data_IF_245353215161
#
_entry.id   IF_245353215161
#
_cell.length_a   1.000
_cell.length_b   1.000
_cell.length_c   1.000
_cell.angle_alpha   90.00
_cell.angle_beta   90.00
_cell.angle_gamma   90.00
#
_symmetry.space_group_name_H-M   'P 1'
#
loop_
_entity.id
_entity.type
_entity.pdbx_description
1 polymer ?
#
# COMPACT_ATOMS: atom_id res chain seq x y z
N UNK A 1 -11.67 -35.09 -0.18
CA UNK A 1 -10.92 -34.50 -1.22
C UNK A 1 -10.79 -33.60 -1.15
N UNK A 2 -9.41 -32.80 -1.31
CA UNK A 2 -8.82 -31.87 -1.21
C UNK A 2 -9.65 -30.22 -2.14
N UNK A 3 -9.94 -29.86 -1.63
CA UNK A 3 -10.85 -29.04 -2.63
C UNK A 3 -10.29 -28.37 -4.00
N UNK A 4 -10.18 -28.55 -5.19
CA UNK A 4 -9.34 -27.43 -5.89
C UNK A 4 -9.28 -25.70 -5.32
N UNK A 5 -7.96 -25.48 -6.20
CA UNK A 5 -8.35 -23.82 -5.36
C UNK A 5 -9.05 -23.21 -6.60
N UNK A 6 -9.95 -22.03 -6.31
CA UNK A 6 -10.57 -21.20 -6.95
C UNK A 6 -9.81 -20.55 -8.39
N UNK A 7 -10.34 -20.54 -9.48
CA UNK A 7 -9.64 -20.34 -10.41
C UNK A 7 -10.07 -18.68 -10.56
N UNK A 8 -8.80 -18.31 -11.05
CA UNK A 8 -8.71 -16.42 -10.79
C UNK A 8 -8.44 -15.77 -12.48
N UNK A 9 -8.79 -14.47 -12.45
CA UNK A 9 -8.25 -13.74 -13.77
C UNK A 9 -6.48 -13.93 -13.68
N UNK A 10 -6.32 -14.55 -15.16
CA UNK A 10 -5.30 -15.03 -15.63
C UNK A 10 -5.11 -15.98 -15.38
N UNK A 11 -5.65 -17.03 -14.95
CA UNK A 11 -5.70 -18.44 -14.45
C UNK A 11 -5.51 -19.09 -16.37
N UNK A 12 -5.13 -20.00 -16.74
CA UNK A 12 -5.23 -20.89 -18.03
C UNK A 12 -6.59 -21.84 -17.84
N UNK A 13 -7.46 -21.40 -18.51
CA UNK A 13 -8.10 -22.54 -19.01
C UNK A 13 -7.35 -23.96 -19.24
N UNK A 14 -8.48 -25.30 -19.44
CA UNK A 14 -8.00 -26.55 -19.45
C UNK A 14 -8.18 -27.03 -21.07
N UNK A 15 -8.27 -25.48 -22.11
CA UNK A 15 -8.30 -25.95 -22.91
C UNK A 15 -6.83 -24.25 -23.94
N UNK A 16 -6.56 -23.73 -23.03
CA UNK A 16 -4.89 -22.89 -22.83
C UNK A 16 -5.22 -21.83 -22.74
N UNK A 17 -6.59 -21.01 -22.66
CA UNK A 17 -7.26 -19.56 -23.14
C UNK A 17 -6.95 -19.05 -21.48
N UNK A 18 -6.68 -17.46 -21.30
CA UNK A 18 -6.69 -17.32 -19.77
C UNK A 18 -8.06 -16.87 -19.57
N UNK A 19 -8.07 -17.10 -17.96
CA UNK A 19 -9.84 -16.44 -17.60
C UNK A 19 -9.31 -15.16 -17.92
N UNK A 20 -10.25 -14.34 -18.35
CA UNK A 20 -10.66 -12.84 -18.89
C UNK A 20 -11.22 -12.13 -17.95
N UNK A 21 -12.36 -12.60 -17.38
CA UNK A 21 -12.95 -11.82 -16.57
C UNK A 21 -13.69 -12.74 -15.19
N UNK A 22 -13.46 -12.32 -14.62
CA UNK A 22 -13.63 -12.81 -12.88
C UNK A 22 -15.12 -12.26 -12.49
N UNK A 23 -16.07 -13.02 -11.68
CA UNK A 23 -17.17 -12.73 -10.66
C UNK A 23 -17.03 -11.33 -10.61
N UNK A 24 -17.66 -10.24 -10.67
CA UNK A 24 -17.98 -8.55 -9.71
C UNK A 24 -17.88 -8.90 -8.30
N UNK A 25 -18.49 -9.67 -7.90
CA UNK A 25 -18.86 -9.99 -6.50
C UNK A 25 -18.18 -10.52 -5.84
N UNK A 26 -17.06 -11.59 -6.13
CA UNK A 26 -16.19 -12.66 -5.07
C UNK A 26 -14.57 -12.00 -5.34
N UNK A 27 -14.01 -11.31 -4.46
CA UNK A 27 -13.00 -10.86 -4.57
C UNK A 27 -12.04 -11.90 -3.76
N UNK A 28 -11.31 -12.93 -4.72
CA UNK A 28 -10.54 -14.11 -3.90
C UNK A 28 -9.22 -13.39 -4.43
N UNK A 29 -8.35 -12.92 -3.20
CA UNK A 29 -7.29 -12.09 -3.40
C UNK A 29 -6.77 -11.22 -3.09
N UNK A 30 -5.56 -10.92 -2.84
CA UNK A 30 -4.71 -9.72 -2.68
C UNK A 30 -6.10 -8.63 -2.77
N UNK A 31 -5.86 -7.36 -1.71
CA UNK A 31 -6.66 -6.35 -1.91
C UNK A 31 -6.43 -5.34 -2.95
N UNK A 32 -6.94 -4.64 -2.81
CA UNK A 32 -7.16 -3.73 -4.29
C UNK A 32 -6.14 -2.37 -4.00
N UNK A 33 -4.96 -3.23 -3.91
CA UNK A 33 -3.47 -2.30 -3.96
C UNK A 33 -3.25 -1.72 -5.34
N UNK A 34 -2.79 -0.21 -5.14
CA UNK A 34 -1.96 0.38 -6.15
C UNK A 34 -1.72 -1.01 -7.55
N UNK A 35 -2.03 -1.51 -8.53
CA UNK A 35 -1.60 -2.65 -9.51
C UNK A 35 -0.22 -3.15 -8.61
N UNK A 36 -0.74 -4.80 -7.72
CA UNK A 36 0.43 -5.08 -7.56
C UNK A 36 0.36 -6.31 -8.62
N UNK A 37 0.76 -5.87 -9.59
CA UNK A 37 1.73 -6.81 -10.75
C UNK A 37 2.62 -7.10 -9.66
N UNK A 38 2.16 -8.59 -9.76
CA UNK A 38 3.14 -9.82 -9.19
C UNK A 38 4.22 -9.45 -10.33
N UNK A 39 5.14 -9.69 -10.05
CA UNK A 39 6.47 -9.75 -11.13
C UNK A 39 5.52 -9.84 -12.38
N UNK A 40 5.89 -9.46 -13.64
CA UNK A 40 5.16 -9.38 -15.15
C UNK A 40 5.64 -10.93 -14.95
N UNK A 41 4.88 -11.48 -15.15
CA UNK A 41 4.81 -13.32 -15.82
C UNK A 41 4.80 -14.28 -14.60
N UNK A 42 4.54 -13.87 -12.84
CA UNK A 42 4.45 -14.18 -11.82
C UNK A 42 4.84 -15.75 -11.78
N UNK A 43 5.85 -16.26 -12.21
CA UNK A 43 6.24 -17.47 -12.00
C UNK A 43 7.04 -17.18 -10.41
N UNK A 44 6.55 -17.66 -9.42
CA UNK A 44 7.50 -17.99 -8.15
C UNK A 44 7.49 -19.72 -8.17
N UNK A 45 8.66 -19.66 -8.00
CA UNK A 45 8.83 -21.69 -8.00
C UNK A 45 9.31 -21.91 -6.78
N UNK A 46 8.72 -22.47 -6.23
CA UNK A 46 9.12 -22.86 -4.72
C UNK A 46 8.80 -22.22 -3.64
N UNK A 47 9.70 -22.07 -2.82
CA UNK A 47 9.13 -20.82 -1.75
C UNK A 47 9.38 -19.59 -1.40
N UNK A 48 8.21 -18.63 -2.03
CA UNK A 48 8.67 -18.23 -3.11
C UNK A 48 9.46 -17.69 -3.53
N UNK A 49 10.64 -18.21 -4.48
CA UNK A 49 11.51 -17.60 -5.70
C UNK A 49 10.87 -16.94 -6.91
N UNK A 50 11.58 -15.40 -7.18
CA UNK A 50 11.29 -15.45 -8.38
C UNK A 50 12.52 -15.61 -8.87
N UNK A 51 12.48 -16.91 -10.20
CA UNK A 51 13.67 -17.06 -10.64
C UNK A 51 14.26 -16.62 -11.82
N UNK A 52 13.27 -15.71 -12.41
CA UNK A 52 14.14 -14.38 -13.39
C UNK A 52 15.18 -13.20 -12.31
N UNK A 53 14.43 -13.06 -11.40
CA UNK A 53 15.41 -12.23 -10.34
C UNK A 53 15.93 -12.41 -9.22
N UNK A 54 16.11 -13.91 -8.90
CA UNK A 54 16.94 -14.25 -7.89
C UNK A 54 16.02 -14.31 -6.56
N UNK A 55 15.12 -13.02 -6.42
CA UNK A 55 15.12 -12.75 -5.12
C UNK A 55 13.58 -13.70 -4.86
N UNK A 56 13.77 -13.82 -3.15
CA UNK A 56 12.74 -14.69 -2.66
C UNK A 56 11.93 -13.47 -2.30
N UNK A 57 10.44 -14.09 -2.72
CA UNK A 57 9.37 -12.66 -2.44
C UNK A 57 8.09 -13.32 -1.77
N UNK A 58 7.22 -12.59 -1.03
CA UNK A 58 6.09 -12.86 -0.17
C UNK A 58 5.10 -12.13 -1.21
N UNK A 59 4.20 -12.89 -1.49
CA UNK A 59 3.02 -12.18 -2.20
C UNK A 59 2.88 -11.39 -1.02
N UNK A 60 1.61 -10.49 -1.49
CA UNK A 60 0.72 -9.97 -0.14
C UNK A 60 -0.03 -10.59 0.93
N UNK A 61 0.10 -10.44 2.18
CA UNK A 61 -0.22 -11.06 3.04
C UNK A 61 -1.10 -9.72 3.85
N UNK A 62 -2.63 -10.11 4.45
CA UNK A 62 -3.23 -9.27 4.84
C UNK A 62 -2.90 -9.86 6.38
N UNK A 63 -2.86 -8.75 7.12
CA UNK A 63 -3.25 -8.98 8.73
C UNK A 63 -4.04 -8.46 9.33
N UNK A 64 -4.81 -7.55 8.34
CA UNK A 64 -5.96 -6.64 9.04
C UNK A 64 -6.96 -6.24 7.80
N UNK A 65 -8.42 -6.93 7.81
CA UNK A 65 -9.31 -6.42 6.67
C UNK A 65 -10.59 -6.54 7.73
N UNK A 66 -11.19 -5.08 8.01
CA UNK A 66 -12.70 -5.37 8.49
C UNK A 66 -13.76 -4.76 7.28
N UNK A 67 -14.90 -5.46 7.24
CA UNK A 67 -16.16 -4.87 6.24
C UNK A 67 -16.17 -3.38 6.60
N UNK A 68 -16.17 -2.95 5.06
CA UNK A 68 -16.80 -1.87 4.83
C UNK A 68 -16.53 -1.37 3.34
N UNK A 69 -17.60 -0.05 2.79
CA UNK A 69 -17.76 0.70 1.25
C UNK A 69 -15.80 -0.03 0.67
N UNK A 70 -15.67 0.58 1.88
CA UNK A 70 -13.89 1.15 1.24
C UNK A 70 -13.06 0.87 2.15
N UNK A 71 -12.63 -0.27 3.11
CA UNK A 71 -12.30 -0.90 3.97
C UNK A 71 -10.84 -0.36 3.94
N UNK A 72 -10.29 -0.42 5.51
CA UNK A 72 -9.24 -0.42 5.45
C UNK A 72 -8.52 -1.78 5.65
N UNK A 73 -7.58 -2.07 5.01
CA UNK A 73 -6.95 -2.77 4.68
C UNK A 73 -5.45 -3.12 4.46
N UNK A 74 -4.60 -3.55 5.74
CA UNK A 74 -3.31 -3.65 6.35
C UNK A 74 -2.58 -4.76 5.29
N UNK A 75 -2.12 -4.49 4.15
CA UNK A 75 -0.90 -5.60 3.41
C UNK A 75 0.13 -5.37 3.63
N UNK A 76 1.01 -6.26 3.79
CA UNK A 76 2.48 -6.41 3.55
C UNK A 76 2.99 -7.30 2.52
N UNK A 77 3.92 -6.88 1.65
CA UNK A 77 4.45 -7.31 0.83
C UNK A 77 6.17 -7.57 1.23
N UNK A 78 7.07 -8.75 0.63
CA UNK A 78 8.51 -8.70 1.04
C UNK A 78 8.91 -9.32 -0.20
N UNK A 79 10.39 -8.29 -0.23
CA UNK A 79 11.18 -8.86 -1.80
C UNK A 79 12.48 -8.63 -1.59
N UNK A 80 13.41 -9.05 -1.35
CA UNK A 80 14.60 -9.81 -0.92
C UNK A 80 15.45 -9.04 -1.96
N UNK A 81 14.82 -8.34 -3.39
CA UNK A 81 15.33 -7.63 -3.80
C UNK A 81 15.54 -5.94 -3.73
N UNK A 82 14.81 -5.99 -2.53
CA UNK A 82 14.70 -4.22 -2.20
C UNK A 82 15.05 -4.37 -0.89
N UNK A 83 15.86 -4.68 -0.34
CA UNK A 83 16.91 -4.55 1.42
C UNK A 83 17.05 -3.60 1.05
N UNK A 84 18.30 -3.10 -0.05
CA UNK A 84 18.98 -1.84 -0.13
C UNK A 84 17.97 -0.79 -1.26
N UNK A 85 17.01 -0.65 -1.93
CA UNK A 85 16.87 0.24 -2.88
C UNK A 85 16.47 1.71 -2.14
N UNK A 86 17.01 3.07 -3.04
CA UNK A 86 16.97 4.30 -2.45
C UNK A 86 15.90 4.98 -1.78
N UNK A 87 14.48 4.25 -1.73
CA UNK A 87 13.59 4.38 -1.29
C UNK A 87 13.54 4.32 0.35
N UNK A 88 13.42 4.65 1.27
CA UNK A 88 13.79 4.91 2.54
C UNK A 88 13.00 3.43 3.37
N UNK A 89 13.40 2.56 3.77
CA UNK A 89 12.90 1.15 4.26
C UNK A 89 11.97 1.63 4.87
N UNK A 90 10.44 0.69 4.64
CA UNK A 90 9.25 1.28 5.62
C UNK A 90 9.04 0.54 6.90
N UNK A 91 8.07 1.11 7.72
CA UNK A 91 7.51 0.48 8.89
C UNK A 91 7.45 -0.91 9.60
N UNK A 92 7.29 -1.82 8.67
CA UNK A 92 7.47 -3.20 7.82
C UNK A 92 8.98 -3.84 8.31
N UNK A 93 10.10 -2.92 8.38
CA UNK A 93 11.46 -3.14 8.03
C UNK A 93 11.99 -3.57 6.50
N UNK A 94 13.25 -4.05 6.48
CA UNK A 94 14.30 -4.28 5.08
C UNK A 94 13.38 -5.12 4.24
N UNK A 95 13.12 -4.88 3.00
CA UNK A 95 12.54 -5.35 2.27
C UNK A 95 11.00 -5.95 2.25
N UNK A 96 10.38 -5.53 3.17
CA UNK A 96 9.19 -5.12 3.33
C UNK A 96 8.09 -3.93 2.61
N UNK A 97 7.15 -4.01 2.23
CA UNK A 97 6.31 -2.64 1.96
C UNK A 97 4.99 -2.67 2.06
N UNK A 98 3.96 -1.41 2.56
CA UNK A 98 2.64 -1.77 2.30
C UNK A 98 2.34 -0.35 1.82
N UNK A 99 1.28 -0.13 1.81
CA UNK A 99 0.31 1.07 0.79
C UNK A 99 1.15 2.38 1.90
N UNK A 100 1.09 2.13 2.94
CA UNK A 100 1.89 3.73 3.41
C UNK A 100 3.34 3.89 2.81
N UNK A 101 3.57 3.10 2.07
CA UNK A 101 5.56 3.15 1.34
C UNK A 101 5.59 3.58 0.20
N UNK A 102 3.83 3.83 -0.55
CA UNK A 102 3.61 4.23 -1.92
C UNK A 102 3.89 5.79 -2.24
N UNK A 103 4.92 5.96 -2.69
CA UNK A 103 5.47 7.74 -2.99
C UNK A 103 5.30 7.30 -4.29
N UNK A 104 5.11 8.83 -4.57
CA UNK A 104 5.30 9.57 -6.55
C UNK A 104 6.30 10.23 -6.02
N UNK A 105 7.90 10.11 -6.69
CA UNK A 105 8.71 11.42 -6.87
C UNK A 105 8.61 12.19 -8.16
N UNK A 106 8.95 13.64 -7.67
CA UNK A 106 8.64 14.18 -9.01
C UNK A 106 9.98 14.72 -9.33
N UNK A 107 10.61 14.40 -10.52
CA UNK A 107 11.67 14.71 -11.36
C UNK A 107 12.03 16.10 -12.04
N UNK A 108 13.01 16.63 -12.50
CA UNK A 108 12.26 17.79 -13.56
C UNK A 108 12.06 17.17 -15.07
N UNK A 109 12.46 15.67 -15.29
CA UNK A 109 12.25 15.15 -16.36
C UNK A 109 10.42 14.31 -16.47
N UNK A 110 10.51 13.62 -15.25
CA UNK A 110 9.89 12.50 -15.22
C UNK A 110 9.30 12.50 -13.57
N UNK A 111 8.05 12.02 -14.09
CA UNK A 111 7.20 11.11 -12.17
C UNK A 111 7.65 9.25 -11.98
N UNK A 112 8.39 9.11 -10.94
CA UNK A 112 8.44 8.09 -10.57
C UNK A 112 7.36 7.56 -9.59
N UNK A 113 6.59 6.68 -10.16
CA UNK A 113 5.84 5.79 -9.08
C UNK A 113 6.10 4.81 -8.28
N UNK A 114 6.56 4.74 -7.12
CA UNK A 114 7.07 3.30 -6.28
C UNK A 114 5.73 3.15 -5.56
N UNK A 115 5.41 2.08 -5.95
CA UNK A 115 3.79 1.03 -5.76
C UNK A 115 4.19 0.58 -4.63
N UNK A 116 3.27 -0.18 -3.96
CA UNK A 116 3.28 -1.15 -2.34
C UNK A 116 4.08 -2.23 -3.15
N UNK A 117 4.17 -2.65 -4.33
CA UNK A 117 4.57 -4.01 -4.95
C UNK A 117 6.12 -4.08 -5.15
N UNK A 118 6.44 -2.43 -4.60
CA UNK A 118 8.25 -2.41 -4.93
C UNK A 118 8.17 -1.72 -6.29
N UNK A 119 7.81 -1.80 -7.41
CA UNK A 119 7.94 -1.28 -8.71
C UNK A 119 8.77 0.17 -8.63
N UNK A 120 8.95 0.82 -9.19
CA UNK A 120 9.01 2.00 -9.63
C UNK A 120 8.60 2.05 -11.12
N UNK A 121 7.45 2.61 -11.49
CA UNK A 121 6.56 3.30 -12.55
C UNK A 121 7.04 4.43 -12.56
N UNK A 122 7.51 4.51 -14.32
CA UNK A 122 7.75 6.02 -15.04
C UNK A 122 6.57 6.39 -15.76
N UNK A 123 6.60 7.72 -15.53
CA UNK A 123 5.39 8.51 -16.61
C UNK A 123 6.12 10.08 -17.04
N UNK A 124 6.15 10.49 -17.64
CA UNK A 124 5.64 11.39 -18.45
C UNK A 124 5.53 13.00 -17.14
N UNK A 125 6.07 13.87 -17.45
CA UNK A 125 5.35 15.57 -16.59
C UNK A 125 4.03 15.55 -17.09
N UNK A 126 3.19 15.45 -16.06
CA UNK A 126 1.74 15.73 -15.89
C UNK A 126 1.61 17.69 -16.14
N UNK A 127 0.68 18.15 -17.23
CA UNK A 127 0.13 19.39 -16.56
C UNK A 127 -0.82 19.11 -15.78
N UNK A 128 -1.42 20.08 -15.05
CA UNK A 128 -2.70 20.34 -14.07
C UNK A 128 -3.64 19.50 -15.35
N UNK A 129 -4.30 18.68 -14.39
CA UNK A 129 -5.54 17.79 -15.20
C UNK A 129 -5.04 17.11 -16.23
N UNK A 130 -4.24 16.78 -16.49
CA UNK A 130 -3.74 16.14 -17.92
C UNK A 130 -3.42 13.98 -16.42
N UNK A 131 -4.45 13.67 -17.47
CA UNK A 131 -4.05 12.21 -17.34
C UNK A 131 -2.89 11.25 -18.41
N UNK A 132 -2.57 10.49 -17.84
CA UNK A 132 -1.73 9.84 -18.40
C UNK A 132 -1.86 8.27 -18.09
N UNK A 133 -1.74 7.04 -19.16
CA UNK A 133 -1.99 5.69 -18.89
C UNK A 133 -1.02 4.98 -19.39
N UNK A 134 -0.48 4.14 -18.10
CA UNK A 134 0.24 2.86 -18.59
C UNK A 134 0.33 1.61 -19.28
N UNK A 135 0.50 1.27 -19.91
CA UNK A 135 -0.63 -0.08 -20.80
C UNK A 135 0.54 -1.22 -20.45
N UNK A 136 2.00 -1.21 -20.09
CA UNK A 136 2.30 -1.92 -19.01
C UNK A 136 2.02 -2.28 -18.04
N UNK A 137 1.76 -1.20 -17.20
CA UNK A 137 1.41 -1.91 -15.95
C UNK A 137 -0.28 -1.55 -15.34
N UNK A 138 -0.92 -1.82 -16.68
CA UNK A 138 -2.47 -0.98 -16.85
C UNK A 138 -2.99 -0.43 -15.19
N UNK A 139 -2.26 1.00 -15.43
CA UNK A 139 -2.54 1.87 -14.24
C UNK A 139 -2.47 3.40 -14.94
N UNK A 140 -3.46 3.94 -14.23
CA UNK A 140 -3.92 6.06 -14.58
C UNK A 140 -2.98 6.23 -13.63
N UNK A 141 -1.95 7.37 -14.02
CA UNK A 141 -1.89 8.78 -13.42
C UNK A 141 -2.47 9.94 -13.82
N UNK A 142 -3.01 10.68 -12.98
CA UNK A 142 -3.25 11.89 -13.20
C UNK A 142 -3.02 13.12 -12.10
N UNK A 143 -3.25 14.29 -12.72
CA UNK A 143 -2.64 15.53 -11.68
C UNK A 143 -4.00 16.53 -11.42
N UNK A 144 -4.29 16.91 -10.45
CA UNK A 144 -5.32 17.76 -10.06
C UNK A 144 -4.88 19.08 -10.58
N UNK A 145 -6.26 20.00 -10.43
CA UNK A 145 -5.70 21.36 -10.93
C UNK A 145 -7.19 21.85 -11.91
N UNK A 146 -7.81 20.66 -12.05
CA UNK A 146 -8.81 21.42 -12.83
C UNK A 146 -10.73 20.64 -12.21
N UNK A 147 -11.62 21.21 -12.65
CA UNK A 147 -12.94 20.73 -11.39
C UNK A 147 -13.71 19.51 -12.23
N UNK A 148 -13.41 19.42 -13.80
CA UNK A 148 -14.15 18.56 -14.80
C UNK A 148 -13.11 18.29 -15.36
N UNK A 149 -13.13 16.36 -15.85
CA UNK A 149 -12.80 16.21 -17.09
C UNK A 149 -13.91 15.74 -18.12
N UNK A 150 -13.44 15.88 -19.24
CA UNK A 150 -14.46 15.52 -20.85
C UNK A 150 -15.53 14.49 -19.88
N UNK A 151 -16.49 14.58 -20.50
CA UNK A 151 -17.99 13.20 -20.11
C UNK A 151 -16.98 12.37 -21.09
N UNK A 152 -16.55 12.34 -22.29
CA UNK A 152 -15.99 10.89 -22.68
C UNK A 152 -14.89 10.54 -22.62
N UNK A 153 -14.31 10.90 -21.34
CA UNK A 153 -12.66 10.48 -20.25
C UNK A 153 -13.33 8.90 -19.73
N UNK A 154 -13.02 8.03 -19.62
CA UNK A 154 -13.47 6.76 -18.97
C UNK A 154 -13.39 7.04 -17.51
N UNK A 155 -12.62 7.82 -16.91
CA UNK A 155 -12.73 7.92 -15.72
C UNK A 155 -13.13 9.46 -15.00
N UNK A 156 -14.05 10.68 -15.89
CA UNK A 156 -14.83 11.16 -15.54
C UNK A 156 -15.89 10.80 -14.45
N UNK A 157 -16.26 10.01 -14.62
CA UNK A 157 -17.61 9.65 -13.16
C UNK A 157 -16.37 9.74 -11.81
N UNK A 158 -15.10 8.85 -11.78
CA UNK A 158 -14.46 8.71 -10.72
C UNK A 158 -13.96 9.71 -10.73
N UNK A 159 -13.70 10.86 -11.28
CA UNK A 159 -12.76 11.80 -11.26
C UNK A 159 -13.99 13.07 -9.97
N UNK A 160 -15.34 12.66 -10.78
CA UNK A 160 -16.15 13.48 -9.85
C UNK A 160 -16.63 12.91 -8.65
N UNK A 161 -16.13 12.07 -8.12
CA UNK A 161 -16.42 11.61 -6.71
C UNK A 161 -14.99 11.91 -6.18
N UNK A 162 -13.94 12.51 -6.73
CA UNK A 162 -13.01 13.41 -5.61
C UNK A 162 -13.41 14.74 -4.88
N UNK A 163 -13.00 14.68 -3.30
CA UNK A 163 -13.24 16.08 -3.23
C UNK A 163 -12.84 17.28 -3.83
N UNK A 164 -13.51 18.42 -4.11
CA UNK A 164 -13.59 19.45 -4.65
C UNK A 164 -12.11 20.01 -4.44
N UNK A 165 -11.86 20.00 -3.13
CA UNK A 165 -10.32 20.95 -2.53
C UNK A 165 -9.28 19.97 -2.94
N UNK A 166 -9.36 18.55 -2.91
CA UNK A 166 -8.61 17.54 -3.46
C UNK A 166 -8.23 17.73 -5.01
N UNK A 167 -8.96 17.38 -5.65
CA UNK A 167 -9.05 17.50 -7.23
C UNK A 167 -8.41 18.58 -8.41
N UNK A 168 -9.22 19.68 -7.47
CA UNK A 168 -8.41 21.46 -7.72
C UNK A 168 -7.10 21.71 -7.76
N UNK A 169 -6.31 21.18 -6.83
CA UNK A 169 -4.89 21.07 -6.25
C UNK A 169 -4.17 20.45 -7.21
N UNK A 170 -3.16 21.32 -8.09
CA UNK A 170 -2.43 21.31 -8.63
C UNK A 170 -0.96 20.53 -8.37
N UNK A 171 -1.00 20.31 -6.99
CA UNK A 171 0.02 19.47 -6.23
C UNK A 171 -0.45 17.82 -5.59
N UNK A 172 -1.51 17.59 -6.34
CA UNK A 172 -2.04 16.60 -5.90
C UNK A 172 -1.76 15.87 -7.10
N UNK A 173 -1.53 14.18 -7.09
CA UNK A 173 -1.65 13.42 -7.73
C UNK A 173 -2.51 12.29 -7.61
N UNK A 174 -3.27 11.53 -8.26
CA UNK A 174 -4.37 10.53 -8.27
C UNK A 174 -4.10 9.25 -9.20
N UNK A 175 -4.19 8.03 -8.73
CA UNK A 175 -3.28 6.93 -9.19
C UNK A 175 -4.90 5.80 -9.30
N UNK A 176 -5.67 5.04 -10.32
CA UNK A 176 -6.03 4.34 -10.21
C UNK A 176 -5.66 3.05 -10.95
N UNK A 177 -6.21 1.33 -10.86
CA UNK A 177 -6.08 0.50 -12.21
C UNK A 177 -6.96 0.22 -12.90
N UNK A 178 -8.44 0.65 -12.38
CA UNK A 178 -9.56 0.36 -13.41
C UNK A 178 -10.14 1.55 -13.67
N UNK A 179 -11.26 1.66 -13.98
CA UNK A 179 -12.06 3.02 -14.50
C UNK A 179 -13.04 3.33 -13.76
N UNK A 180 -13.43 2.43 -12.36
CA UNK A 180 -13.87 2.32 -11.38
C UNK A 180 -13.63 2.47 -10.09
N UNK A 181 -12.01 2.68 -10.06
CA UNK A 181 -11.75 3.60 -8.76
C UNK A 181 -11.12 1.98 -8.01
N UNK A 182 -10.79 2.49 -6.82
CA UNK A 182 -10.59 3.69 -6.36
C UNK A 182 -9.72 3.98 -6.77
N UNK A 183 -9.67 5.90 -6.67
CA UNK A 183 -8.36 6.49 -6.74
C UNK A 183 -7.71 6.19 -4.85
N UNK A 184 -6.34 6.19 -5.67
CA UNK A 184 -5.10 6.60 -4.75
C UNK A 184 -4.73 7.96 -4.93
N UNK A 185 -4.61 8.73 -3.64
CA UNK A 185 -4.60 10.12 -3.55
C UNK A 185 -3.04 10.41 -2.85
N UNK A 186 -2.48 10.83 -3.67
CA UNK A 186 -1.01 11.41 -3.48
C UNK A 186 -0.80 12.80 -2.99
N UNK A 187 -0.68 13.26 -2.40
CA UNK A 187 -0.61 14.98 -1.88
C UNK A 187 1.28 15.28 -1.14
N UNK A 188 1.19 16.44 -1.61
CA UNK A 188 2.62 16.71 -0.62
C UNK A 188 2.50 16.43 0.67
N UNK A 189 3.50 16.04 1.44
CA UNK A 189 3.57 16.11 2.76
C UNK A 189 4.40 17.18 3.01
N UNK A 190 3.83 18.27 4.22
CA UNK A 190 4.36 19.72 4.43
C UNK A 190 4.57 19.16 5.93
N UNK A 191 5.71 19.42 5.97
CA UNK A 191 6.39 19.16 7.68
C UNK A 191 5.56 20.95 8.61
N UNK A 192 5.63 21.19 9.38
CA UNK A 192 4.83 22.25 10.12
C UNK A 192 5.71 23.30 9.80
N UNK A 193 5.35 24.33 9.65
CA UNK A 193 6.18 25.73 9.25
C UNK A 193 6.68 26.07 10.71
N UNK A 194 7.98 25.88 10.95
CA UNK A 194 8.25 27.16 12.01
C UNK A 194 7.92 28.51 12.12
N UNK A 195 7.62 29.06 13.29
CA UNK A 195 7.17 30.55 13.36
C UNK A 195 8.29 31.67 12.80
N UNK A 196 9.66 31.09 12.91
CA UNK A 196 10.96 31.78 12.48
C UNK A 196 11.38 31.72 10.49
N UNK A 197 10.28 30.94 10.51
CA UNK A 197 10.12 30.79 8.47
C UNK A 197 9.92 31.75 8.21
N UNK A 198 10.36 32.50 7.41
CA UNK A 198 10.01 33.89 6.94
C UNK A 198 9.28 34.12 5.64
N UNK A 199 9.52 32.81 4.95
CA UNK A 199 9.18 32.53 3.41
C UNK A 199 8.51 30.82 3.13
N UNK A 200 7.68 30.16 2.84
CA UNK A 200 6.84 29.00 2.75
C UNK A 200 8.13 28.25 2.09
N UNK A 201 8.33 27.32 2.50
CA UNK A 201 9.11 26.19 2.35
C UNK A 201 8.63 25.55 0.97
N UNK A 202 9.41 24.86 -0.02
CA UNK A 202 9.41 24.41 -1.23
C UNK A 202 8.74 23.41 -0.52
N UNK A 203 7.55 23.12 -1.79
CA UNK A 203 6.98 21.50 -1.57
C UNK A 203 8.07 20.47 -1.60
N UNK A 204 8.05 19.77 -1.54
CA UNK A 204 9.05 18.04 -0.86
C UNK A 204 9.03 17.39 -2.24
N UNK A 205 9.88 17.12 -3.39
CA UNK A 205 9.78 16.70 -4.40
C UNK A 205 9.48 15.35 -4.76
N UNK A 206 8.40 14.84 -3.92
CA UNK A 206 7.70 13.69 -3.61
C UNK A 206 6.37 14.13 -3.49
N UNK A 207 5.32 13.36 -3.54
CA UNK A 207 4.29 12.87 -2.91
C UNK A 207 3.58 11.50 -2.31
N UNK A 208 3.08 11.29 -0.90
CA UNK A 208 2.98 10.58 -0.02
C UNK A 208 1.47 9.92 -0.01
N UNK A 209 1.00 8.63 -0.05
CA UNK A 209 -0.12 8.05 -0.04
C UNK A 209 -1.60 8.58 0.98
N UNK A 210 -2.37 10.10 0.72
CA UNK A 210 -2.64 10.32 1.73
C UNK A 210 -4.26 9.49 2.45
N UNK A 211 -4.99 9.41 0.88
CA UNK A 211 -6.12 8.17 1.29
C UNK A 211 -6.69 7.44 0.06
N UNK A 212 -7.63 6.82 -0.09
CA UNK A 212 -8.67 6.38 -1.19
C UNK A 212 -9.83 7.30 -1.13
N UNK A 213 -10.80 7.41 -2.74
CA UNK A 213 -11.40 7.35 -2.90
C UNK A 213 -12.37 6.77 -4.40
N UNK A 214 -13.08 6.58 -3.80
CA UNK A 214 -14.43 5.28 -4.71
C UNK A 214 -14.87 6.28 -5.45
N UNK A 215 -15.87 5.64 -6.25
CA UNK A 215 -16.37 6.05 -7.58
C UNK A 215 -17.82 6.45 -6.90
N UNK A 216 -18.39 5.91 -5.48
CA UNK A 216 -19.43 6.41 -4.67
C UNK A 216 -19.47 7.74 -3.95
N UNK A 217 -18.03 7.99 -3.60
CA UNK A 217 -17.34 9.33 -3.13
C UNK A 217 -17.13 8.76 -1.46
N UNK A 218 -17.09 7.21 -1.22
CA UNK A 218 -16.37 6.83 0.15
C UNK A 218 -14.93 6.94 0.71
N UNK A 219 -14.63 7.28 1.32
CA UNK A 219 -13.05 7.83 1.36
C UNK A 219 -12.65 6.80 2.38
N UNK A 220 -11.08 6.55 2.62
CA UNK A 220 -10.54 6.41 3.24
C UNK A 220 -9.40 7.04 3.62
N UNK A 221 -8.81 7.63 4.72
CA UNK A 221 -7.87 8.32 5.00
C UNK A 221 -6.62 7.81 6.33
N UNK A 222 -5.40 8.20 5.50
CA UNK A 222 -4.33 8.03 6.11
C UNK A 222 -3.56 9.42 6.61
N UNK A 223 -3.59 9.29 8.02
CA UNK A 223 -3.44 10.48 9.11
C UNK A 223 -1.79 10.18 9.17
N UNK A 224 -1.23 11.67 8.59
CA UNK A 224 0.21 11.80 9.41
C UNK A 224 0.76 12.39 10.45
N UNK A 225 1.71 12.07 11.05
CA UNK A 225 2.08 13.28 12.35
C UNK A 225 2.77 14.37 11.41
N UNK A 226 2.15 15.54 11.97
CA UNK A 226 3.38 16.76 11.55
C UNK A 226 4.16 17.06 12.52
N UNK A 227 4.64 16.83 13.06
CA UNK A 227 5.85 17.15 14.09
C UNK A 227 6.07 15.89 14.80
N UNK A 228 6.95 16.07 15.88
CA UNK A 228 7.73 15.16 16.83
C UNK A 228 8.25 14.09 16.35
N UNK A 229 8.59 12.83 16.99
CA UNK A 229 9.31 12.06 16.71
C UNK A 229 9.17 10.59 15.21
N UNK A 230 7.72 10.58 15.19
CA UNK A 230 6.90 10.44 13.92
C UNK A 230 6.70 10.98 13.20
N UNK A 231 7.51 12.28 12.96
CA UNK A 231 7.14 13.43 11.69
C UNK A 231 6.75 12.51 10.58
N UNK A 232 5.98 12.42 9.52
CA UNK A 232 5.94 11.78 7.94
C UNK A 232 5.41 10.70 8.30
N UNK A 233 5.17 10.48 9.35
CA UNK A 233 4.90 8.47 9.05
C UNK A 233 3.14 8.52 9.48
N UNK A 234 2.85 7.80 8.94
CA UNK A 234 1.07 7.20 9.40
C UNK A 234 0.97 6.55 10.53
N UNK A 235 -0.36 7.50 11.33
CA UNK A 235 -0.06 6.79 12.64
C UNK A 235 -1.24 6.72 13.21
N UNK A 236 -2.93 7.36 11.95
CA UNK A 236 -3.81 6.55 12.29
C UNK A 236 -4.31 6.39 10.84
N UNK A 237 -5.93 5.73 10.55
CA UNK A 237 -6.22 5.64 9.34
C UNK A 237 -7.36 5.99 9.82
N UNK A 238 -8.81 6.46 8.92
CA UNK A 238 -10.04 6.43 9.12
C UNK A 238 -10.46 5.81 7.98
N UNK A 239 -11.45 4.61 8.03
CA UNK A 239 -11.75 4.20 7.20
C UNK A 239 -13.48 4.31 6.57
N UNK A 240 -13.88 4.40 5.39
CA UNK A 240 -15.43 4.92 4.98
C UNK A 240 -16.84 4.29 5.88
N UNK A 241 -16.31 3.52 6.85
CA UNK A 241 -17.83 3.32 7.95
C UNK A 241 -17.36 4.34 9.45
N UNK A 242 -16.14 4.85 9.54
CA UNK A 242 -15.70 6.24 10.25
C UNK A 242 -15.39 5.69 11.51
N UNK A 243 -14.96 4.20 11.06
CA UNK A 243 -13.52 3.65 12.27
C UNK A 243 -12.67 4.23 11.77
N UNK A 244 -12.06 4.14 13.03
CA UNK A 244 -10.79 4.56 13.08
C UNK A 244 -9.28 4.26 14.40
N UNK A 245 -8.36 3.87 13.22
CA UNK A 245 -7.32 2.69 13.78
C UNK A 245 -5.65 4.06 14.10
N UNK A 246 -5.55 3.19 15.05
CA UNK A 246 -4.28 3.88 15.70
C UNK A 246 -3.20 2.97 15.24
N UNK A 247 -2.08 3.22 14.27
CA UNK A 247 -0.90 2.85 14.25
C UNK A 247 -0.19 2.85 15.49
N UNK A 248 0.61 2.02 15.86
CA UNK A 248 1.61 2.45 16.95
C UNK A 248 2.80 2.02 16.61
N UNK A 249 3.39 3.26 16.90
CA UNK A 249 5.49 3.30 16.35
C UNK A 249 5.89 2.70 17.36
N UNK A 250 7.10 2.66 16.96
CA UNK A 250 8.56 1.92 17.88
C UNK A 250 9.25 2.42 16.98
N UNK A 251 10.68 3.47 18.00
CA UNK A 251 11.47 3.94 17.22
C UNK A 251 12.38 2.42 17.97
N UNK A 252 13.36 1.97 16.64
CA UNK A 252 14.21 0.86 16.77
C UNK A 252 15.76 1.96 16.35
N UNK A 253 16.87 0.81 16.56
CA UNK A 253 18.23 1.68 16.25
C UNK A 253 17.86 1.25 14.63
N UNK A 254 16.92 0.79 13.97
CA UNK A 254 17.58 0.54 13.01
C UNK A 254 16.53 1.07 12.17
N UNK A 255 15.96 2.02 12.57
CA UNK A 255 14.84 3.24 12.47
C UNK A 255 13.06 3.06 12.89
N UNK A 256 12.15 3.57 12.18
CA UNK A 256 11.11 3.72 12.94
C UNK A 256 10.07 2.21 12.52
N UNK A 257 9.36 1.68 13.23
CA UNK A 257 9.14 0.76 13.07
C UNK A 257 7.14 0.39 13.35
N UNK A 258 6.24 -0.54 13.22
CA UNK A 258 5.13 -0.50 13.65
C UNK A 258 5.05 -1.44 13.96
N UNK A 259 4.64 -0.92 15.94
CA UNK A 259 4.20 -2.13 16.77
C UNK A 259 2.79 -2.90 16.69
N UNK A 260 2.18 -2.17 16.55
CA UNK A 260 1.10 -2.18 16.47
C UNK A 260 -0.49 -1.60 15.72
N UNK A 261 -1.50 -2.09 15.66
CA UNK A 261 -2.42 -1.49 14.98
C UNK A 261 -3.85 -1.78 16.08
N UNK A 262 -4.20 -0.42 16.37
CA UNK A 262 -5.47 -0.52 17.47
C UNK A 262 -6.73 -0.34 16.74
N UNK A 263 -7.97 -0.41 17.01
CA UNK A 263 -9.30 -0.45 16.48
C UNK A 263 -9.35 0.46 17.91
N UNK A 264 -9.53 2.18 17.37
CA UNK A 264 -9.81 3.07 18.36
C UNK A 264 -10.80 3.93 18.57
N UNK A 265 -11.41 3.65 17.47
CA UNK A 265 -13.38 4.09 17.65
C UNK A 265 -14.10 3.26 16.33
N UNK A 266 -15.32 2.59 17.33
CA UNK A 266 -16.04 2.04 16.16
C UNK A 266 -17.71 2.73 16.31
N UNK A 267 -18.07 3.50 15.50
CA UNK A 267 -19.47 4.19 15.73
C UNK A 267 -20.33 2.72 15.93
N UNK A 268 -20.38 1.59 15.26
CA UNK A 268 -21.44 0.81 14.82
C UNK A 268 -21.37 -0.36 16.43
N UNK A 269 -20.14 -0.18 17.03
CA UNK A 269 -19.66 -0.88 18.23
C UNK A 269 -18.58 -0.56 18.95
N UNK A 270 -19.24 0.18 19.82
CA UNK A 270 -18.85 1.04 21.16
C UNK A 270 -17.48 0.01 21.93
N UNK A 271 -17.55 -1.42 22.61
CA UNK A 271 -16.98 -2.25 23.06
C UNK A 271 -16.33 -2.47 22.33
N UNK A 272 -14.91 -1.94 22.22
CA UNK A 272 -13.64 -2.00 21.53
C UNK A 272 -12.78 -2.89 22.27
N UNK A 273 -11.90 -3.67 21.24
CA UNK A 273 -11.26 -5.46 21.53
C UNK A 273 -9.81 -4.43 22.57
N UNK A 274 -9.75 -4.87 23.63
CA UNK A 274 -8.92 -4.79 24.54
C UNK A 274 -7.24 -5.20 24.21
N UNK A 275 -7.37 -6.14 23.08
CA UNK A 275 -5.97 -6.45 22.26
C UNK A 275 -5.97 -5.47 21.06
N UNK A 276 -4.87 -5.25 20.52
CA UNK A 276 -4.46 -4.91 19.00
C UNK A 276 -4.94 -6.08 18.15
N UNK A 277 -5.25 -5.42 16.85
CA UNK A 277 -5.97 -5.79 15.94
C UNK A 277 -4.83 -6.92 14.88
N UNK A 278 -4.00 -6.28 14.90
CA UNK A 278 -2.50 -6.96 14.47
C UNK A 278 -1.07 -6.69 15.93
N UNK A 279 -0.40 -7.71 16.04
CA UNK A 279 1.32 -6.90 16.91
C UNK A 279 2.39 -7.72 15.57
N UNK A 280 3.30 -6.53 15.90
CA UNK A 280 4.62 -7.12 15.08
C UNK A 280 6.17 -7.19 16.21
N UNK A 281 6.68 -8.05 16.00
CA UNK A 281 8.07 -8.06 16.72
C UNK A 281 8.97 -7.85 15.58
N UNK A 282 10.45 -7.38 15.71
CA UNK A 282 11.27 -6.90 15.40
C UNK A 282 12.28 -7.76 16.36
N UNK A 283 13.93 -8.23 14.83
CA UNK A 283 15.14 -8.36 15.30
C UNK A 283 15.86 -6.90 15.66
N UNK A 284 16.76 -7.18 16.69
CA UNK A 284 17.93 -6.08 17.00
C UNK A 284 17.87 -4.97 15.53
N UNK A 285 18.24 -5.86 14.18
CA UNK A 285 17.86 -5.15 13.37
C UNK A 285 17.10 -4.11 12.65
N UNK A 286 15.85 -4.64 13.09
CA UNK A 286 14.70 -3.85 13.19
C UNK A 286 14.42 -5.11 11.90
N UNK A 287 14.19 -6.13 11.70
CA UNK A 287 13.46 -6.79 10.88
C UNK A 287 12.30 -7.45 10.51
N UNK A 288 11.27 -7.61 10.66
CA UNK A 288 9.85 -8.19 10.97
C UNK A 288 10.45 -9.72 11.57
N UNK A 289 10.43 -9.64 12.73
CA UNK A 289 10.18 -11.48 13.24
C UNK A 289 9.24 -12.09 13.46
N UNK A 290 8.03 -11.55 13.77
CA UNK A 290 6.90 -12.21 14.12
C UNK A 290 5.69 -11.44 13.98
N UNK A 291 4.12 -11.95 13.33
CA UNK A 291 2.99 -11.47 13.53
C UNK A 291 2.21 -12.07 14.34
N UNK A 292 1.34 -10.95 15.02
CA UNK A 292 0.25 -11.65 16.03
C UNK A 292 -0.91 -11.13 15.69
N UNK A 293 -2.11 -12.17 15.84
CA UNK A 293 -3.56 -11.69 15.40
C UNK A 293 -3.82 -10.56 16.75
N UNK A 294 -5.28 -10.89 16.07
CA UNK A 294 -6.02 -9.76 17.30
C UNK A 294 -6.22 -10.93 18.97
N UNK A 295 -6.08 -11.69 18.26
CA UNK A 295 -6.18 -13.71 19.48
C UNK A 295 -4.66 -13.33 20.06
N UNK A 296 -4.02 -12.24 20.01
CA UNK A 296 -2.55 -12.38 20.37
C UNK A 296 -1.51 -13.91 20.18
N UNK A 297 -2.34 -14.15 19.27
CA UNK A 297 -2.14 -16.01 18.73
C UNK A 297 -0.69 -15.35 17.36
N UNK A 298 0.47 -15.79 17.60
CA UNK A 298 1.95 -15.53 16.85
C UNK A 298 1.29 -16.31 15.19
N UNK A 299 0.99 -16.11 14.43
CA UNK A 299 0.36 -16.21 13.07
C UNK A 299 1.36 -16.22 12.24
N UNK A 300 2.74 -16.11 12.20
CA UNK A 300 3.94 -15.89 11.11
C UNK A 300 5.29 -15.29 11.82
N UNK A 301 5.99 -15.94 11.86
CA UNK A 301 7.25 -16.04 12.08
C UNK A 301 8.54 -15.88 10.56
N UNK A 302 9.74 -15.15 10.87
CA UNK A 302 10.51 -15.02 9.92
C UNK A 302 11.67 -15.41 10.66
N UNK A 303 12.85 -15.58 9.79
CA UNK A 303 14.08 -15.69 9.95
C UNK A 303 14.72 -15.52 8.72
N UNK A 304 16.41 -14.65 9.74
CA UNK A 304 17.07 -13.59 8.53
C UNK A 304 18.27 -14.11 8.64
N UNK A 305 19.13 -14.04 7.71
CA UNK A 305 20.23 -13.95 7.41
C UNK A 305 21.06 -13.31 8.56
N UNK A 306 22.35 -14.29 8.98
CA UNK A 306 23.37 -13.41 9.83
C UNK A 306 23.58 -12.05 9.70
N UNK A 307 24.65 -12.17 8.24
CA UNK A 307 25.59 -11.57 8.05
C UNK A 307 25.09 -10.21 6.70
N UNK A 308 23.88 -11.11 6.02
CA UNK A 308 23.22 -9.83 5.29
C UNK A 308 21.47 -9.28 5.74
N UNK A 309 21.60 -8.13 5.98
CA UNK A 309 20.66 -7.65 6.56
C UNK A 309 19.38 -7.69 5.42
N UNK A 310 18.15 -7.99 6.19
CA UNK A 310 17.02 -8.28 5.19
C UNK A 310 16.55 -9.25 3.90
N UNK A 311 17.77 -9.95 4.29
CA UNK A 311 17.48 -11.10 3.66
C UNK A 311 16.51 -12.02 4.66
N UNK A 312 15.67 -12.69 4.22
CA UNK A 312 14.27 -13.52 5.03
C UNK A 312 15.26 -15.15 4.05
N UNK A 313 15.42 -15.91 5.40
CA UNK A 313 15.93 -17.50 4.91
C UNK A 313 14.92 -18.54 5.23
N UNK A 314 13.87 -18.09 6.21
CA UNK A 314 12.83 -19.20 6.20
C UNK A 314 11.63 -17.68 6.85
N UNK A 315 10.52 -19.03 6.49
CA UNK A 315 9.43 -18.41 7.16
C UNK A 315 8.19 -19.22 7.71
N UNK A 316 7.44 -18.94 8.78
CA UNK A 316 6.70 -20.31 8.87
C UNK A 316 5.28 -19.75 9.39
N UNK A 317 4.37 -20.15 9.21
CA UNK A 317 3.17 -20.50 9.36
C UNK A 317 2.76 -21.17 10.93
N UNK A 318 1.82 -20.68 12.06
CA UNK A 318 1.28 -21.29 12.67
C UNK A 318 0.78 -22.63 12.81
N UNK A 319 1.16 -23.93 13.36
CA UNK A 319 0.47 -25.24 12.83
C UNK A 319 0.54 -25.50 11.24
N UNK A 320 2.11 -24.99 10.56
CA UNK A 320 2.09 -25.44 9.24
C UNK A 320 3.67 -25.79 9.26
N UNK A 321 4.70 -26.86 8.73
CA UNK A 321 5.71 -27.11 8.41
C UNK A 321 6.84 -25.54 8.17
N UNK A 322 7.41 -25.53 8.52
CA UNK A 322 8.60 -24.21 8.09
C UNK A 322 8.94 -24.20 6.84
N UNK A 323 9.07 -23.33 6.09
CA UNK A 323 9.15 -23.28 4.33
C UNK A 323 10.19 -22.35 4.00
#
# INVERSE_FOLDING_TARGET
>A
MPGMPAARQGDATLIGGPIVQGSLGVMIGAPTGVACSVCPGGVAVGNPVNPVLGAKVQPGETDIALPAHLPFVLTRSYSSYRTDTPAPVGTFGPGWQSATDIRLQIRSSELILNDNGGRSIHFDLLAPGAIAYSQSEKLWLARGGVDTQPESHRLSRLWQALPADVRLSPHTYFVANDATGPWWILEPFQLPVSPDDMLPRPLPPFRVLSGLVDRFGNQLRYHRDADGEFAGQVTAVTDSSGRQFRLELVTLPAGIRLAAVWLVRDAAFPDLPSLPLARYDYSPRGELAAVYDRAGVKTRHFEWHPQHAGLMVAHRYTGRPAT
#
